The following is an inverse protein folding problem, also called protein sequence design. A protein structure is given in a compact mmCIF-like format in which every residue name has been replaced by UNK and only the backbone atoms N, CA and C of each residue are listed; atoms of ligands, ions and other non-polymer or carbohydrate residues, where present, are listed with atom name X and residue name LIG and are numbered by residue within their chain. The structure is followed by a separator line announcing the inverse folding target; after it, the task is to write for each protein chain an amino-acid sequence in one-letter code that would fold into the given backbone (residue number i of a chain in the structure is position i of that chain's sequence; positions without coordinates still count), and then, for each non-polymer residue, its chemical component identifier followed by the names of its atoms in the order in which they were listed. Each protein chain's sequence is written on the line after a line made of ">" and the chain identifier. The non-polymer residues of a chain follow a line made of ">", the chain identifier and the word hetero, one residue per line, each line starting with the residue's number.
data_IF_886085803759
#
_entry.id   IF_886085803759
#
_cell.length_a   1.000
_cell.length_b   1.000
_cell.length_c   1.000
_cell.angle_alpha   90.00
_cell.angle_beta   90.00
_cell.angle_gamma   90.00
#
_symmetry.space_group_name_H-M   'P 1'
#
loop_
_entity.id
_entity.type
_entity.pdbx_description
1 polymer ?
#
# COMPACT_ATOMS: atom_id res chain seq x y z
N UNK A 1 -60.72 6.78 14.68
CA UNK A 1 -59.03 6.56 15.41
C UNK A 1 -59.26 5.59 16.40
N UNK A 2 -59.53 5.41 17.37
CA UNK A 2 -59.59 4.18 18.13
C UNK A 2 -59.54 2.78 17.58
N UNK A 3 -60.43 3.01 16.29
CA UNK A 3 -60.60 1.42 15.60
C UNK A 3 -59.45 1.18 15.13
N UNK A 4 -58.98 2.12 14.00
CA UNK A 4 -57.57 1.75 13.60
C UNK A 4 -56.35 1.40 14.01
N UNK A 5 -56.20 2.01 15.19
CA UNK A 5 -55.32 1.80 16.94
C UNK A 5 -54.99 0.80 17.06
N UNK A 6 -56.62 0.17 17.37
CA UNK A 6 -56.34 -1.22 17.62
C UNK A 6 -56.24 -2.41 16.45
N UNK A 7 -56.96 -2.04 15.77
CA UNK A 7 -57.01 -3.20 14.61
C UNK A 7 -55.41 -3.25 14.25
N UNK A 8 -54.71 -2.29 13.97
CA UNK A 8 -53.18 -2.02 13.44
C UNK A 8 -52.32 -2.15 14.39
N UNK A 9 -52.88 -2.56 16.22
CA UNK A 9 -51.67 -2.23 17.03
C UNK A 9 -50.50 -2.78 17.20
N UNK A 10 -50.43 -3.76 16.14
CA UNK A 10 -49.70 -5.22 16.21
C UNK A 10 -48.52 -4.17 15.14
N UNK A 11 -48.81 -3.38 14.22
CA UNK A 11 -47.80 -3.16 12.80
C UNK A 11 -47.44 -1.51 13.49
N UNK A 12 -48.25 -1.31 13.72
CA UNK A 12 -47.44 0.26 14.65
C UNK A 12 -46.37 0.36 15.63
N UNK A 13 -46.33 -0.85 16.59
CA UNK A 13 -45.89 -1.06 17.75
C UNK A 13 -44.35 -1.70 17.23
N UNK A 14 -44.84 -2.43 16.11
CA UNK A 14 -43.62 -3.00 15.43
C UNK A 14 -42.71 -1.49 14.19
N UNK A 15 -43.29 -0.69 13.60
CA UNK A 15 -43.41 0.17 13.28
C UNK A 15 -42.33 0.86 14.53
N UNK A 16 -42.60 1.89 15.52
CA UNK A 16 -42.19 2.04 16.91
C UNK A 16 -41.20 1.88 16.98
N UNK A 17 -40.97 0.02 17.06
CA UNK A 17 -39.42 -0.38 17.64
C UNK A 17 -38.30 -0.10 16.60
N UNK A 18 -38.91 -0.58 15.20
CA UNK A 18 -38.04 0.07 14.02
C UNK A 18 -36.84 1.09 14.43
N UNK A 19 -38.58 2.28 14.32
CA UNK A 19 -37.86 4.10 14.62
C UNK A 19 -36.96 4.03 16.01
N UNK A 20 -37.40 3.83 17.09
CA UNK A 20 -36.61 3.35 17.83
C UNK A 20 -35.07 2.24 17.56
N UNK A 21 -35.48 1.84 17.30
CA UNK A 21 -33.73 0.83 17.04
C UNK A 21 -33.16 1.83 15.68
N UNK A 22 -33.73 2.65 14.95
CA UNK A 22 -33.25 3.45 14.01
C UNK A 22 -32.64 5.15 14.73
N UNK A 23 -33.41 5.66 15.30
CA UNK A 23 -33.05 6.94 16.22
C UNK A 23 -31.67 5.98 16.88
N UNK A 24 -32.06 4.93 17.97
CA UNK A 24 -30.95 4.48 18.48
C UNK A 24 -30.38 4.21 17.62
N UNK A 25 -29.42 4.61 17.15
CA UNK A 25 -28.68 4.38 16.05
C UNK A 25 -27.18 3.19 16.39
N UNK A 26 -27.43 2.17 16.21
CA UNK A 26 -26.02 1.14 16.92
C UNK A 26 -24.80 1.54 16.71
N UNK A 27 -24.42 2.85 18.11
CA UNK A 27 -23.51 3.47 18.20
C UNK A 27 -22.65 1.95 18.54
N UNK A 28 -21.92 1.29 17.70
CA UNK A 28 -20.93 0.52 17.47
C UNK A 28 -19.60 1.02 18.68
N UNK A 29 -20.02 0.07 19.82
CA UNK A 29 -18.96 0.91 20.67
C UNK A 29 -17.06 0.51 20.73
N UNK A 30 -16.57 1.34 19.61
CA UNK A 30 -15.41 1.37 18.96
C UNK A 30 -14.69 1.00 19.87
N UNK A 31 -14.10 -0.21 20.21
CA UNK A 31 -13.05 0.04 21.40
C UNK A 31 -11.69 -0.19 21.25
N UNK A 32 -10.83 0.44 21.26
CA UNK A 32 -9.91 1.51 21.03
C UNK A 32 -8.73 1.38 21.85
N UNK A 33 -7.81 0.42 20.91
CA UNK A 33 -6.36 0.03 21.54
C UNK A 33 -5.15 1.33 21.56
N UNK A 34 -4.37 1.34 22.81
CA UNK A 34 -3.43 2.15 22.25
C UNK A 34 -1.97 2.14 21.97
N UNK A 35 -1.66 2.67 21.37
CA UNK A 35 0.16 2.76 21.33
C UNK A 35 0.72 3.57 22.43
N UNK A 36 2.03 3.55 22.29
CA UNK A 36 2.80 4.81 23.34
C UNK A 36 2.90 5.82 22.52
N UNK A 37 3.01 7.25 23.16
CA UNK A 37 2.82 8.24 22.34
C UNK A 37 4.42 8.45 21.50
N UNK A 38 4.70 8.70 20.68
CA UNK A 38 5.90 8.83 19.93
C UNK A 38 5.69 10.26 19.91
N UNK A 39 7.37 10.28 21.20
CA UNK A 39 7.81 11.57 21.22
C UNK A 39 8.69 12.00 19.97
N UNK A 40 8.77 12.69 19.37
CA UNK A 40 10.11 13.40 18.95
C UNK A 40 10.32 14.62 19.07
N UNK A 41 11.70 14.97 19.78
CA UNK A 41 12.37 15.82 20.11
C UNK A 41 13.00 16.71 18.82
N UNK A 42 12.43 17.81 18.17
CA UNK A 42 12.57 18.40 17.11
C UNK A 42 13.21 19.38 17.67
N UNK A 43 14.19 19.89 18.32
CA UNK A 43 14.82 21.24 18.78
C UNK A 43 14.98 22.08 19.67
N UNK A 44 13.42 22.52 19.39
CA UNK A 44 12.81 23.77 20.51
C UNK A 44 11.11 23.34 21.09
N UNK A 45 10.91 22.05 20.63
CA UNK A 45 9.53 21.81 21.35
C UNK A 45 9.30 19.74 20.83
N UNK A 46 8.70 19.48 21.55
CA UNK A 46 8.11 18.12 21.16
C UNK A 46 6.93 17.82 20.21
N UNK A 47 7.19 16.58 19.30
CA UNK A 47 5.62 16.41 18.30
C UNK A 47 5.07 15.61 19.36
N UNK A 48 3.94 15.58 19.31
CA UNK A 48 2.94 14.25 20.13
C UNK A 48 1.82 14.15 19.58
N UNK A 49 1.55 12.74 18.58
CA UNK A 49 0.31 12.20 18.00
C UNK A 49 0.39 11.13 19.36
N UNK A 50 -1.25 11.03 19.44
CA UNK A 50 -1.98 9.30 19.44
C UNK A 50 -2.13 8.95 17.95
N UNK A 51 -1.91 7.62 18.59
CA UNK A 51 -2.20 6.95 17.33
C UNK A 51 -3.51 5.37 18.03
N UNK A 52 -4.38 5.21 17.48
CA UNK A 52 -5.01 3.96 18.03
C UNK A 52 -5.71 3.30 16.77
N UNK A 53 -5.76 2.28 17.55
CA UNK A 53 -6.82 1.65 16.38
C UNK A 53 -7.82 0.65 16.57
N UNK A 54 -8.68 0.48 15.74
CA UNK A 54 -10.25 0.14 15.60
C UNK A 54 -9.88 -1.25 15.96
N UNK A 55 -10.25 -1.58 17.34
CA UNK A 55 -10.39 -3.16 17.56
C UNK A 55 -11.49 -3.99 16.99
N UNK A 56 -12.21 -3.16 16.29
CA UNK A 56 -13.49 -4.01 16.12
C UNK A 56 -13.14 -4.25 15.02
N UNK A 57 -12.09 -3.71 14.25
CA UNK A 57 -11.64 -4.04 12.51
C UNK A 57 -10.16 -5.13 12.50
N UNK A 58 -9.34 -4.62 13.32
CA UNK A 58 -8.21 -4.95 13.49
C UNK A 58 -7.30 -5.59 14.83
N UNK A 59 -7.30 -6.27 15.42
CA UNK A 59 -6.44 -6.52 16.41
C UNK A 59 -5.09 -5.66 16.17
N UNK A 60 -4.16 -5.71 17.52
CA UNK A 60 -2.72 -5.53 17.77
C UNK A 60 -1.85 -5.90 16.75
N UNK A 61 -1.68 -6.64 15.90
CA UNK A 61 -1.17 -6.88 15.07
C UNK A 61 -2.37 -7.71 13.38
N UNK A 62 -2.50 -7.28 12.44
CA UNK A 62 -3.49 -7.70 11.35
C UNK A 62 -2.44 -9.03 10.43
N UNK A 63 -3.00 -10.43 10.69
CA UNK A 63 -2.40 -11.41 10.10
C UNK A 63 -3.87 -12.00 8.88
N UNK A 64 -2.58 -12.33 7.63
CA UNK A 64 -3.70 -12.78 7.07
C UNK A 64 -2.78 -14.44 6.24
N UNK A 65 -3.10 -15.40 6.46
CA UNK A 65 -2.96 -16.42 6.21
C UNK A 65 -3.43 -17.51 5.32
N UNK A 66 -2.79 -17.56 3.93
CA UNK A 66 -3.63 -18.71 3.50
C UNK A 66 -5.33 -17.89 2.53
N UNK A 67 -5.52 -16.43 2.58
CA UNK A 67 -6.57 -15.76 2.73
C UNK A 67 -6.75 -14.56 1.12
N UNK A 68 -5.22 -14.68 0.69
CA UNK A 68 -4.74 -13.18 0.13
C UNK A 68 -5.47 -13.82 -1.87
N UNK A 69 -6.57 -14.58 -1.73
CA UNK A 69 -6.63 -14.70 -3.26
C UNK A 69 -6.62 -13.69 -3.94
N UNK A 70 -6.75 -13.54 -5.51
CA UNK A 70 -7.00 -12.37 -6.39
C UNK A 70 -8.11 -12.00 -6.44
N UNK A 71 -8.13 -11.01 -6.39
CA UNK A 71 -9.78 -10.55 -6.60
C UNK A 71 -10.19 -9.10 -7.32
N UNK A 72 -10.65 -8.85 -8.34
CA UNK A 72 -11.55 -7.90 -8.80
C UNK A 72 -11.28 -6.73 -7.93
N UNK A 73 -10.63 -5.77 -8.89
CA UNK A 73 -10.44 -4.26 -8.03
C UNK A 73 -11.60 -3.31 -7.81
N UNK A 74 -12.81 -3.81 -8.65
CA UNK A 74 -13.97 -3.34 -8.50
C UNK A 74 -14.73 -3.65 -7.27
N UNK A 75 -13.92 -4.96 -6.37
CA UNK A 75 -15.00 -5.57 -5.31
C UNK A 75 -14.13 -4.87 -4.12
N UNK A 76 -13.35 -4.42 -4.54
CA UNK A 76 -12.09 -3.02 -2.88
C UNK A 76 -12.26 -2.04 -3.14
N UNK A 77 -13.80 -1.27 -2.61
CA UNK A 77 -13.91 -0.17 -3.16
C UNK A 77 -14.41 0.32 -1.88
N UNK A 78 -14.10 1.85 -0.88
CA UNK A 78 -14.26 2.59 0.11
C UNK A 78 -13.93 1.85 1.42
N UNK A 79 -14.31 2.24 2.55
CA UNK A 79 -14.02 2.16 3.68
C UNK A 79 -14.34 0.26 3.94
N UNK A 80 -15.45 -0.23 3.81
CA UNK A 80 -16.25 -0.88 4.77
C UNK A 80 -15.90 -2.40 3.70
N UNK A 81 -14.91 -2.60 3.45
CA UNK A 81 -14.65 -3.82 2.66
C UNK A 81 -14.66 -4.50 3.40
N UNK A 82 -15.50 -6.37 3.75
CA UNK A 82 -15.44 -7.17 4.67
C UNK A 82 -14.83 -8.59 3.68
N UNK A 83 -13.84 -8.57 2.80
CA UNK A 83 -14.15 -9.68 1.81
C UNK A 83 -12.58 -10.05 2.74
N UNK A 84 -12.34 -11.11 3.07
CA UNK A 84 -10.99 -11.93 3.63
C UNK A 84 -9.88 -11.90 2.35
N UNK A 85 -9.86 -12.00 1.55
CA UNK A 85 -9.24 -11.89 0.17
C UNK A 85 -8.31 -10.06 0.14
N UNK A 86 -8.96 -9.27 1.05
CA UNK A 86 -8.43 -7.72 1.80
C UNK A 86 -7.76 -7.86 2.68
N UNK A 87 -6.65 -7.19 3.40
CA UNK A 87 -6.17 -7.14 4.08
C UNK A 87 -6.92 -5.58 4.45
N UNK A 88 -7.23 -5.27 5.74
CA UNK A 88 -8.03 -3.62 5.99
C UNK A 88 -6.74 -3.54 7.72
N UNK A 89 -6.90 -2.60 7.56
CA UNK A 89 -6.60 -1.40 8.68
C UNK A 89 -7.05 -0.91 8.88
N UNK A 90 -7.35 -0.09 10.14
CA UNK A 90 -7.92 0.86 10.13
C UNK A 90 -7.45 1.72 11.76
N UNK A 91 -6.61 2.85 11.62
CA UNK A 91 -6.23 3.63 12.28
C UNK A 91 -6.89 4.87 12.68
N UNK A 92 -6.52 5.22 14.13
CA UNK A 92 -6.84 7.04 13.84
C UNK A 92 -5.39 7.77 14.76
N UNK A 93 -5.14 8.95 14.12
CA UNK A 93 -4.17 9.67 14.08
C UNK A 93 -4.99 11.23 15.15
N UNK A 94 -4.31 11.78 16.23
CA UNK A 94 -4.72 12.99 16.63
C UNK A 94 -3.61 13.47 17.68
N UNK A 95 -2.83 14.83 17.14
CA UNK A 95 -2.67 15.76 17.78
C UNK A 95 -2.70 16.37 18.98
N UNK A 96 -1.69 16.92 20.00
CA UNK A 96 -2.44 18.01 20.69
C UNK A 96 -1.72 19.07 20.61
N UNK A 97 -2.44 20.15 21.13
CA UNK A 97 -2.94 21.55 21.35
C UNK A 97 -1.31 22.30 21.58
N UNK A 98 -0.12 21.19 22.04
CA UNK A 98 0.72 21.86 22.51
C UNK A 98 1.67 22.18 21.32
N UNK A 99 1.15 20.64 20.60
CA UNK A 99 2.32 20.62 18.96
C UNK A 99 2.94 21.81 18.40
N UNK A 100 3.71 22.11 17.59
CA UNK A 100 4.77 23.36 17.31
C UNK A 100 3.40 23.60 15.94
N UNK A 101 2.89 24.87 15.86
CA UNK A 101 2.18 25.38 14.22
C UNK A 101 2.92 24.80 13.00
N UNK A 102 2.10 24.08 11.98
CA UNK A 102 2.81 24.05 10.81
C UNK A 102 3.42 22.34 11.21
N UNK A 103 2.79 21.62 12.46
CA UNK A 103 3.00 19.97 12.41
C UNK A 103 2.50 19.50 11.66
N UNK A 104 3.35 18.71 10.68
CA UNK A 104 2.65 17.70 9.49
C UNK A 104 3.00 16.11 10.10
N UNK A 105 2.79 15.37 9.14
CA UNK A 105 3.39 14.06 8.90
C UNK A 105 2.82 13.07 7.64
N UNK A 106 3.47 12.03 7.65
CA UNK A 106 3.41 11.48 6.67
C UNK A 106 3.16 9.95 7.03
N UNK A 107 2.28 8.89 6.47
CA UNK A 107 1.64 7.61 6.42
C UNK A 107 3.15 6.82 5.77
N UNK A 108 3.06 5.94 6.29
CA UNK A 108 4.36 5.28 5.71
C UNK A 108 3.84 3.59 6.23
N UNK A 109 4.24 2.83 5.19
CA UNK A 109 4.99 1.79 5.54
C UNK A 109 6.41 0.99 6.10
N UNK A 110 6.78 0.61 6.98
CA UNK A 110 8.10 0.69 7.24
C UNK A 110 8.40 -1.03 7.28
N UNK A 111 10.02 -1.40 7.53
CA UNK A 111 10.48 -2.56 7.85
C UNK A 111 9.57 -3.63 7.00
N UNK A 112 9.47 -3.06 5.44
CA UNK A 112 8.66 -3.96 4.83
C UNK A 112 9.70 -5.55 4.28
N UNK A 113 9.59 -6.26 4.63
CA UNK A 113 9.78 -7.71 3.90
C UNK A 113 8.94 -8.25 3.22
N UNK A 114 9.35 -7.44 1.40
CA UNK A 114 8.45 -8.59 0.92
C UNK A 114 9.23 -9.43 -0.73
N UNK A 115 8.79 -10.31 -0.15
CA UNK A 115 9.27 -11.55 -1.73
C UNK A 115 8.95 -11.07 -2.77
N UNK A 116 10.34 -11.07 -3.43
CA UNK A 116 10.28 -10.18 -4.87
C UNK A 116 9.14 -10.13 -6.00
N UNK A 117 8.49 -11.52 -5.83
CA UNK A 117 7.80 -11.85 -6.66
C UNK A 117 6.12 -11.21 -6.16
N UNK A 118 5.85 -10.70 -5.23
CA UNK A 118 5.18 -9.40 -4.95
C UNK A 118 5.37 -8.26 -5.06
N UNK A 119 6.07 -8.13 -6.05
CA UNK A 119 6.61 -6.74 -6.21
C UNK A 119 6.26 -6.28 -7.82
N UNK A 120 4.87 -6.23 -7.70
CA UNK A 120 4.43 -6.00 -9.30
C UNK A 120 3.16 -5.51 -9.11
N UNK A 121 2.46 -4.89 -10.73
CA UNK A 121 1.47 -3.88 -10.55
C UNK A 121 -0.16 -4.58 -9.47
N UNK A 122 0.10 -5.88 -9.49
CA UNK A 122 -1.13 -6.55 -9.53
C UNK A 122 -1.15 -6.47 -7.68
N UNK A 123 -0.10 -6.51 -7.38
CA UNK A 123 -0.58 -6.57 -5.44
C UNK A 123 -0.45 -4.49 -5.40
N UNK A 124 -1.52 -4.51 -4.65
CA UNK A 124 -2.08 -2.91 -4.90
C UNK A 124 -2.46 -2.59 -3.21
N UNK A 125 -2.58 -1.80 -3.10
CA UNK A 125 -2.85 -0.68 -2.13
C UNK A 125 -3.51 0.37 -2.05
N UNK A 126 -4.72 1.20 -1.12
CA UNK A 126 -5.21 1.93 -1.21
C UNK A 126 -5.37 2.52 0.71
N UNK A 127 -5.18 3.97 0.59
CA UNK A 127 -5.03 4.79 2.50
C UNK A 127 -6.41 5.47 1.75
N UNK A 128 -7.01 5.57 2.76
CA UNK A 128 -8.32 6.14 2.67
C UNK A 128 -8.14 7.36 4.26
N UNK A 129 -8.77 8.47 4.26
CA UNK A 129 -8.35 9.15 5.02
C UNK A 129 -9.95 9.99 5.18
N UNK A 130 -10.81 10.01 6.78
CA UNK A 130 -12.31 10.30 7.13
C UNK A 130 -12.97 9.92 6.07
N UNK A 131 -12.80 8.57 5.05
CA UNK A 131 -13.68 7.98 4.62
C UNK A 131 -13.10 8.32 2.49
N UNK A 132 -12.53 9.22 2.47
CA UNK A 132 -12.19 9.40 1.37
C UNK A 132 -10.90 8.87 0.78
N UNK A 133 -10.95 8.30 -0.20
CA UNK A 133 -9.47 8.27 -0.98
C UNK A 133 -8.86 9.14 -0.60
N UNK A 134 -7.29 8.91 -0.22
CA UNK A 134 -6.28 10.22 -0.26
C UNK A 134 -5.13 9.50 -1.36
N UNK A 135 -4.78 8.21 -1.31
CA UNK A 135 -3.45 7.79 -2.35
C UNK A 135 -3.76 6.28 -2.61
N UNK A 136 -3.26 6.28 -3.81
CA UNK A 136 -3.29 4.61 -3.71
C UNK A 136 -2.00 4.22 -4.55
N UNK A 137 -1.05 2.85 -4.89
CA UNK A 137 -0.77 2.56 -5.58
C UNK A 137 -0.49 0.64 -5.65
N UNK A 138 0.57 0.28 -5.82
CA UNK A 138 1.17 -0.79 -6.16
C UNK A 138 2.28 -1.24 -5.64
N UNK A 139 3.07 -2.45 -5.99
CA UNK A 139 4.28 -2.75 -5.39
C UNK A 139 5.29 -2.75 -6.22
N UNK A 140 5.22 -2.21 -7.86
CA UNK A 140 5.74 -2.51 -8.64
C UNK A 140 6.92 -1.59 -8.54
N UNK A 141 8.57 -2.00 -9.23
CA UNK A 141 9.58 -1.43 -9.39
C UNK A 141 9.33 0.54 -10.16
N UNK A 142 8.52 -0.15 -11.05
CA UNK A 142 7.75 1.38 -12.15
C UNK A 142 7.21 2.21 -10.95
N UNK A 143 6.53 2.17 -9.82
CA UNK A 143 6.03 3.06 -9.10
C UNK A 143 6.27 3.09 -8.19
N UNK A 144 7.40 2.51 -7.06
CA UNK A 144 8.44 3.14 -6.25
C UNK A 144 9.63 1.88 -6.04
N UNK A 145 10.58 2.36 -6.23
CA UNK A 145 11.58 1.35 -5.19
C UNK A 145 11.74 0.78 -4.52
N UNK A 146 10.94 1.31 -3.54
CA UNK A 146 10.65 1.06 -1.71
C UNK A 146 12.73 0.70 -1.16
N UNK A 147 13.24 2.13 -1.38
CA UNK A 147 13.95 2.27 -0.70
C UNK A 147 14.74 2.31 0.82
N UNK A 148 15.37 1.23 1.30
CA UNK A 148 15.74 1.10 3.00
C UNK A 148 14.16 0.41 3.45
N UNK A 149 13.99 -0.59 2.75
CA UNK A 149 12.27 -1.50 3.45
C UNK A 149 11.22 0.04 3.77
N UNK A 150 10.95 0.99 3.13
CA UNK A 150 10.20 2.22 3.35
C UNK A 150 9.33 2.29 2.00
N UNK A 151 7.76 2.56 2.57
CA UNK A 151 7.32 3.12 1.54
C UNK A 151 6.38 4.27 2.18
N UNK A 152 5.99 5.54 1.41
CA UNK A 152 5.52 6.52 1.63
C UNK A 152 3.85 6.07 1.12
N UNK A 153 2.87 6.17 1.64
CA UNK A 153 1.39 6.11 0.96
C UNK A 153 1.03 7.49 0.88
N UNK A 154 1.05 8.45 2.03
CA UNK A 154 0.91 10.30 1.73
C UNK A 154 1.00 10.48 0.36
N UNK A 155 0.57 10.47 -1.00
CA UNK A 155 1.74 11.93 -1.96
C UNK A 155 1.70 13.33 -1.29
N UNK A 156 1.08 13.81 -0.49
CA UNK A 156 1.39 14.72 0.36
C UNK A 156 1.47 14.70 2.03
N UNK A 157 2.17 15.42 2.28
CA UNK A 157 1.86 15.53 4.78
C UNK A 157 0.54 15.81 4.23
N UNK A 158 0.22 15.24 5.55
CA UNK A 158 -0.95 15.69 6.33
C UNK A 158 -0.89 16.66 7.29
N UNK A 159 -1.77 17.71 7.67
CA UNK A 159 -1.42 18.13 8.81
C UNK A 159 -1.99 17.06 10.24
N UNK A 160 -1.03 17.35 11.19
CA UNK A 160 -1.29 17.16 12.54
C UNK A 160 -2.37 17.66 13.94
N UNK A 161 -3.53 17.85 13.22
CA UNK A 161 -3.81 18.47 14.51
C UNK A 161 -4.72 18.07 15.53
N UNK A 162 -5.48 18.85 16.39
CA UNK A 162 -6.50 18.27 17.39
C UNK A 162 -7.22 17.77 17.23
N UNK A 163 -8.13 17.49 16.51
CA UNK A 163 -8.92 16.33 15.62
C UNK A 163 -8.81 15.39 15.03
N UNK A 164 -9.28 14.15 15.50
CA UNK A 164 -8.80 12.90 15.33
C UNK A 164 -9.05 12.85 13.61
N UNK A 165 -8.13 12.34 12.86
CA UNK A 165 -8.05 11.73 11.42
C UNK A 165 -8.44 9.90 11.75
N UNK A 166 -9.22 9.80 10.68
CA UNK A 166 -9.41 7.86 10.64
C UNK A 166 -8.41 7.77 9.29
N UNK A 167 -7.79 6.45 9.44
CA UNK A 167 -7.51 6.14 8.59
C UNK A 167 -7.97 4.38 8.07
N UNK A 168 -7.92 4.14 6.74
CA UNK A 168 -8.59 2.91 6.39
C UNK A 168 -7.26 2.72 5.55
N UNK A 169 -6.45 1.63 5.73
CA UNK A 169 -5.31 1.29 5.03
C UNK A 169 -5.79 -0.31 4.38
N UNK A 170 -6.00 -0.35 2.95
CA UNK A 170 -6.17 -1.78 2.10
C UNK A 170 -4.82 -2.11 1.40
N UNK A 171 -5.02 -3.85 1.26
CA UNK A 171 -3.93 -4.11 0.28
C UNK A 171 -4.77 -5.64 -0.21
N UNK A 172 -4.52 -5.43 -1.38
CA UNK A 172 -4.86 -6.71 -1.49
C UNK A 172 -3.90 -7.51 -3.25
N UNK A 173 -4.47 -8.24 -3.78
CA UNK A 173 -3.51 -9.12 -5.09
C UNK A 173 -5.17 -8.69 -6.35
N UNK A 174 -4.15 -7.65 -7.22
CA UNK A 174 -5.68 -7.63 -8.08
C UNK A 174 -6.05 -8.35 -9.22
N UNK A 175 -6.54 -9.22 -9.38
CA UNK A 175 -6.77 -10.67 -10.07
C UNK A 175 -6.51 -10.10 -11.68
N UNK A 176 -5.77 -10.65 -12.47
CA UNK A 176 -5.52 -10.17 -14.12
C UNK A 176 -6.07 -11.10 -14.65
N UNK A 177 -7.44 -11.54 -14.45
CA UNK A 177 -8.01 -12.40 -15.52
C UNK A 177 -9.62 -11.69 -14.70
N UNK A 178 -10.45 -10.56 -15.36
CA UNK A 178 -11.47 -10.36 -14.71
C UNK A 178 -12.89 -10.67 -15.54
N UNK A 179 -13.53 -11.46 -15.22
CA UNK A 179 -15.19 -11.70 -16.39
C UNK A 179 -14.82 -13.59 -16.59
N UNK A 180 -15.08 -13.85 -17.91
CA UNK A 180 -15.55 -14.87 -17.81
C UNK A 180 -13.60 -15.72 -18.22
N UNK A 181 -13.91 -16.75 -17.60
CA UNK A 181 -12.61 -17.15 -17.17
C UNK A 181 -12.13 -18.09 -18.96
N UNK A 182 -12.75 -18.02 -19.61
CA UNK A 182 -12.09 -18.67 -21.26
C UNK A 182 -11.64 -17.74 -21.97
N UNK A 183 -11.85 -16.25 -21.63
CA UNK A 183 -11.19 -15.04 -22.05
C UNK A 183 -9.65 -15.30 -21.73
N UNK A 184 -9.35 -15.83 -20.40
CA UNK A 184 -7.97 -15.79 -20.11
C UNK A 184 -6.91 -16.71 -20.65
N UNK A 185 -5.76 -15.66 -20.55
CA UNK A 185 -4.67 -16.85 -21.33
C UNK A 185 -3.10 -17.12 -20.38
N UNK A 186 -2.19 -17.77 -20.71
CA UNK A 186 -1.32 -18.23 -19.80
C UNK A 186 -0.87 -16.82 -19.33
N UNK A 187 -0.97 -15.54 -19.75
CA UNK A 187 -0.17 -14.45 -19.43
C UNK A 187 -0.96 -13.76 -18.20
N UNK A 188 -2.26 -14.24 -17.83
CA UNK A 188 -2.65 -14.07 -16.71
C UNK A 188 -2.47 -14.37 -15.34
N UNK A 189 -1.70 -15.84 -15.80
CA UNK A 189 -1.74 -16.94 -15.14
C UNK A 189 -0.84 -16.24 -13.59
N UNK A 190 -1.53 -16.59 -12.12
CA UNK A 190 -0.68 -15.20 -11.03
C UNK A 190 -0.29 -16.43 -9.96
N UNK A 191 -0.43 -17.69 -10.33
CA UNK A 191 0.01 -18.96 -9.48
C UNK A 191 1.80 -18.38 -8.54
N UNK A 192 2.44 -17.94 -9.15
CA UNK A 192 3.57 -16.87 -8.61
C UNK A 192 3.64 -16.44 -7.48
N UNK A 193 2.37 -16.03 -6.79
CA UNK A 193 1.85 -15.64 -5.38
C UNK A 193 1.93 -16.48 -4.88
N UNK A 194 1.89 -17.92 -4.89
CA UNK A 194 1.58 -18.98 -3.80
C UNK A 194 2.43 -19.45 -2.93
N UNK A 195 2.01 -19.41 -1.68
CA UNK A 195 3.56 -19.56 -0.52
C UNK A 195 4.37 -18.46 -0.33
N UNK A 196 3.54 -17.05 -1.05
CA UNK A 196 4.44 -15.52 -0.60
C UNK A 196 4.23 -14.85 0.29
N UNK A 197 5.20 -14.40 0.75
CA UNK A 197 5.04 -13.66 2.05
C UNK A 197 5.31 -11.88 2.12
N UNK A 198 4.59 -11.25 2.77
CA UNK A 198 4.74 -9.53 2.93
C UNK A 198 4.21 -9.46 4.52
N UNK A 199 5.23 -8.61 4.89
CA UNK A 199 4.99 -8.01 6.33
C UNK A 199 5.60 -6.88 6.74
N UNK A 200 4.92 -5.33 7.23
CA UNK A 200 5.13 -4.27 7.01
C UNK A 200 5.24 -3.78 8.46
N UNK A 201 4.96 -2.31 8.98
CA UNK A 201 4.72 -1.59 10.16
C UNK A 201 4.17 -0.40 9.45
N UNK A 202 3.22 -0.23 9.25
CA UNK A 202 2.67 1.41 9.24
C UNK A 202 3.15 2.40 10.63
N UNK A 203 3.68 3.21 9.75
CA UNK A 203 4.13 4.20 10.73
C UNK A 203 4.05 5.89 10.64
N UNK A 204 3.95 6.54 11.82
CA UNK A 204 3.67 8.04 11.54
C UNK A 204 5.13 8.27 11.16
N UNK A 205 5.44 9.55 10.28
CA UNK A 205 6.34 10.49 9.93
C UNK A 205 6.15 11.62 10.29
N UNK A 206 6.47 12.38 11.60
CA UNK A 206 5.98 13.71 11.87
C UNK A 206 7.14 14.17 11.69
N UNK A 207 6.91 15.91 11.25
CA UNK A 207 7.92 16.91 11.22
C UNK A 207 7.33 18.10 11.12
N UNK A 208 7.81 19.54 11.09
CA UNK A 208 7.64 20.85 11.41
C UNK A 208 8.00 21.47 10.35
N UNK A 209 7.48 21.27 9.11
CA UNK A 209 7.75 22.40 7.69
C UNK A 209 6.64 22.66 7.28
N UNK A 210 6.71 23.33 6.00
CA UNK A 210 5.56 23.17 4.67
C UNK A 210 5.44 21.57 3.99
N UNK A 211 4.24 21.52 3.55
CA UNK A 211 3.68 19.74 3.40
C UNK A 211 4.55 20.49 1.85
N UNK A 212 5.03 19.00 1.63
CA UNK A 212 5.85 18.85 0.48
C UNK A 212 4.94 17.53 -0.26
N UNK A 213 5.36 17.96 -1.93
CA UNK A 213 4.25 16.58 -2.66
C UNK A 213 5.76 15.21 -2.27
N UNK A 214 5.54 13.93 -2.47
CA UNK A 214 5.94 13.11 -2.37
C UNK A 214 6.18 12.89 -4.15
N UNK A 215 8.00 12.73 -3.92
CA UNK A 215 8.54 12.45 -5.53
C UNK A 215 9.06 10.93 -5.47
N UNK A 216 8.32 10.05 -6.20
CA UNK A 216 9.14 8.51 -5.44
C UNK A 216 10.02 8.49 -6.72
N UNK A 217 10.65 7.63 -6.02
CA UNK A 217 11.54 7.09 -7.22
C UNK A 217 11.42 5.61 -7.85
N UNK A 218 11.22 5.82 -8.97
CA UNK A 218 10.94 4.50 -10.18
C UNK A 218 11.84 3.88 -10.68
N UNK A 219 12.15 2.58 -10.78
CA UNK A 219 13.23 1.98 -11.81
C UNK A 219 12.14 1.76 -12.98
N UNK A 220 13.30 2.02 -13.76
CA UNK A 220 13.04 1.05 -14.96
C UNK A 220 13.72 0.19 -15.75
N UNK A 221 14.00 -1.31 -14.61
CA UNK A 221 14.44 -2.42 -15.32
C UNK A 221 14.83 -2.66 -16.13
N UNK A 222 15.94 -2.51 -16.56
CA UNK A 222 16.32 -2.89 -17.95
C UNK A 222 16.51 -1.86 -18.65
N UNK A 223 16.44 -0.75 -18.65
CA UNK A 223 17.00 0.26 -18.89
C UNK A 223 17.80 0.76 -17.96
N UNK A 224 19.00 0.13 -18.43
CA UNK A 224 20.51 0.33 -17.33
C UNK A 224 21.19 1.89 -18.14
N UNK A 225 20.76 2.80 -19.51
CA UNK A 225 20.93 3.61 -19.83
C UNK A 225 20.33 4.65 -19.51
N UNK A 226 18.82 4.69 -19.35
CA UNK A 226 17.85 5.46 -18.78
C UNK A 226 17.88 6.20 -20.36
N UNK A 227 17.68 5.61 -21.54
CA UNK A 227 17.46 6.10 -22.84
C UNK A 227 15.41 6.30 -23.36
N UNK A 228 15.27 4.80 -22.03
CA UNK A 228 13.80 4.77 -22.66
C UNK A 228 13.63 3.52 -22.87
N UNK A 229 14.94 2.50 -23.94
CA UNK A 229 14.57 1.73 -24.47
C UNK A 229 15.03 0.13 -23.85
N UNK A 230 15.22 -0.79 -23.96
CA UNK A 230 15.69 -1.71 -23.01
C UNK A 230 16.42 -2.23 -24.84
N UNK A 231 17.99 -2.38 -24.73
CA UNK A 231 18.08 -2.79 -25.87
C UNK A 231 20.01 -2.97 -25.29
N UNK A 232 20.37 -3.75 -26.69
CA UNK A 232 21.87 -4.34 -26.41
C UNK A 232 22.68 -3.03 -25.72
N UNK A 233 22.45 -1.84 -25.69
CA UNK A 233 23.32 -0.73 -24.98
C UNK A 233 23.75 -0.72 -23.90
N UNK A 234 22.20 -1.15 -23.25
CA UNK A 234 22.06 -1.24 -22.05
C UNK A 234 22.67 -2.80 -21.03
N UNK A 235 22.93 -4.16 -22.30
CA UNK A 235 23.54 -4.80 -21.69
C UNK A 235 25.59 -4.43 -22.15
N UNK A 236 25.64 -3.55 -23.17
CA UNK A 236 26.63 -2.96 -23.27
C UNK A 236 27.30 -1.85 -21.56
N UNK A 237 26.63 -1.41 -21.28
CA UNK A 237 26.76 -0.37 -20.37
C UNK A 237 27.10 -1.64 -18.79
N UNK A 238 25.97 -1.99 -18.63
CA UNK A 238 26.01 -3.20 -17.60
C UNK A 238 27.32 -4.34 -17.49
N UNK A 239 27.73 -4.69 -18.68
CA UNK A 239 29.50 -5.33 -19.06
C UNK A 239 30.56 -4.53 -18.83
N UNK A 240 30.55 -3.26 -18.92
CA UNK A 240 31.29 -3.08 -18.54
C UNK A 240 31.57 -1.88 -17.40
N UNK A 241 29.96 -1.99 -16.76
CA UNK A 241 30.25 -1.93 -15.23
C UNK A 241 30.61 -2.92 -14.37
N UNK A 242 30.58 -4.07 -14.44
CA UNK A 242 30.34 -5.30 -14.06
C UNK A 242 32.50 -5.61 -13.62
N UNK A 243 32.89 -5.12 -14.93
CA UNK A 243 33.99 -5.59 -14.96
C UNK A 243 35.08 -3.97 -14.85
N UNK A 244 34.29 -3.53 -13.73
CA UNK A 244 35.02 -2.30 -13.36
C UNK A 244 35.38 -0.84 -14.41
N UNK A 245 34.68 -0.71 -15.22
CA UNK A 245 35.43 -0.12 -16.32
C UNK A 245 34.43 1.06 -16.67
N UNK A 246 33.29 1.09 -16.16
CA UNK A 246 32.64 2.16 -15.96
C UNK A 246 31.40 2.47 -14.53
N UNK A 247 31.94 3.68 -13.91
CA UNK A 247 30.64 3.35 -13.13
C UNK A 247 29.41 4.02 -13.44
N UNK A 248 28.20 3.02 -12.76
CA UNK A 248 26.78 3.38 -12.68
C UNK A 248 26.29 4.71 -11.96
N UNK A 249 25.09 5.79 -12.59
CA UNK A 249 24.81 6.81 -11.86
C UNK A 249 24.02 5.56 -11.12
N UNK A 250 23.39 6.60 -10.16
CA UNK A 250 22.16 5.62 -9.12
C UNK A 250 20.88 5.74 -9.05
N UNK A 251 20.54 5.86 -10.60
CA UNK A 251 19.33 5.65 -11.39
C UNK A 251 19.42 4.49 -12.21
N UNK A 252 21.10 4.16 -12.82
CA UNK A 252 21.08 3.11 -13.38
C UNK A 252 21.45 2.17 -12.72
N UNK A 253 22.18 1.91 -11.65
CA UNK A 253 22.25 0.94 -10.38
C UNK A 253 21.53 0.35 -10.25
N UNK A 254 20.00 1.40 -9.83
CA UNK A 254 18.76 0.84 -9.77
C UNK A 254 17.99 0.50 -10.66
N UNK A 255 18.08 0.71 -12.51
CA UNK A 255 17.47 0.34 -13.34
C UNK A 255 18.51 -1.60 -13.43
N UNK A 256 19.93 -1.14 -13.08
CA UNK A 256 20.64 -2.34 -13.45
C UNK A 256 20.51 -3.73 -12.22
N UNK A 257 20.02 -3.16 -11.12
CA UNK A 257 19.47 -4.77 -10.60
C UNK A 257 18.30 -5.07 -10.76
N UNK A 258 18.15 -6.18 -11.95
CA UNK A 258 17.16 -6.50 -12.54
C UNK A 258 16.14 -7.97 -11.97
N UNK A 259 17.13 -7.98 -11.07
CA UNK A 259 17.08 -9.57 -9.86
C UNK A 259 16.38 -9.21 -8.56
N UNK A 260 16.74 -7.86 -8.08
CA UNK A 260 15.88 -7.11 -7.29
C UNK A 260 17.01 -7.82 -6.08
N UNK A 261 18.26 -8.18 -5.86
CA UNK A 261 19.10 -8.90 -5.37
C UNK A 261 19.93 -7.70 -4.23
N UNK A 262 19.84 -6.62 -4.59
CA UNK A 262 20.65 -6.04 -4.36
C UNK A 262 22.05 -5.43 -4.64
N UNK A 263 22.09 -6.38 -5.65
CA UNK A 263 23.78 -5.92 -6.38
C UNK A 263 23.52 -6.41 -7.67
N UNK A 264 24.21 -5.56 -8.51
CA UNK A 264 24.38 -5.13 -9.94
C UNK A 264 25.85 -6.55 -10.86
N UNK A 265 25.48 -7.09 -10.81
CA UNK A 265 26.24 -8.57 -11.13
C UNK A 265 25.89 -9.13 -12.50
N UNK A 266 26.98 -10.18 -12.45
CA UNK A 266 26.81 -11.17 -13.80
C UNK A 266 24.85 -12.02 -13.87
N UNK A 267 24.81 -11.87 -12.93
CA UNK A 267 23.15 -12.66 -13.37
C UNK A 267 21.93 -11.37 -13.72
N UNK A 268 22.39 -10.32 -13.62
CA UNK A 268 21.30 -9.18 -14.14
C UNK A 268 21.91 -8.81 -15.22
N UNK A 269 23.18 -9.41 -16.00
CA UNK A 269 23.94 -9.16 -17.51
C UNK A 269 23.10 -10.23 -18.11
N UNK A 270 23.16 -11.78 -17.44
CA UNK A 270 22.46 -13.24 -17.65
C UNK A 270 20.95 -12.79 -17.92
N UNK A 271 20.41 -12.35 -17.52
CA UNK A 271 19.12 -12.08 -17.14
C UNK A 271 18.65 -11.03 -18.77
N UNK A 272 19.30 -9.93 -18.56
CA UNK A 272 19.24 -9.10 -19.91
C UNK A 272 19.37 -9.58 -21.01
N UNK A 273 20.77 -10.41 -21.65
CA UNK A 273 20.49 -11.03 -22.45
C UNK A 273 19.96 -11.93 -22.86
N UNK A 274 19.35 -12.41 -22.02
CA UNK A 274 18.22 -13.59 -22.38
C UNK A 274 17.40 -13.24 -22.34
N UNK A 275 16.49 -11.59 -22.52
CA UNK A 275 16.08 -10.73 -22.60
C UNK A 275 15.81 -10.43 -23.74
N UNK A 276 17.33 -9.92 -24.37
CA UNK A 276 17.24 -9.60 -25.84
C UNK A 276 17.35 -10.69 -26.35
N UNK A 277 17.77 -11.57 -26.27
CA UNK A 277 17.92 -13.08 -27.42
C UNK A 277 16.25 -13.55 -27.18
N UNK A 278 15.65 -13.05 -26.84
CA UNK A 278 13.83 -14.07 -26.30
C UNK A 278 13.78 -15.52 -26.12
N UNK A 279 15.00 -15.32 -25.15
CA UNK A 279 15.13 -16.73 -24.72
C UNK A 279 14.71 -16.81 -23.33
N UNK A 280 14.38 -15.59 -22.82
CA UNK A 280 13.28 -15.00 -21.21
C UNK A 280 12.52 -14.38 -21.49
N UNK A 281 11.06 -14.55 -20.64
CA UNK A 281 10.68 -13.52 -20.63
C UNK A 281 10.71 -12.91 -19.32
N UNK A 282 10.33 -11.63 -19.77
CA UNK A 282 10.67 -10.46 -18.54
C UNK A 282 9.47 -9.07 -18.59
N UNK A 283 8.76 -8.93 -17.74
CA UNK A 283 7.79 -7.49 -17.93
C UNK A 283 8.48 -6.37 -17.47
N UNK A 284 9.59 -5.96 -18.29
CA UNK A 284 9.69 -5.17 -17.90
C UNK A 284 9.44 -3.70 -18.30
N UNK A 285 9.20 -2.55 -17.47
CA UNK A 285 10.20 -2.35 -16.63
C UNK A 285 9.60 -2.45 -15.62
N UNK A 286 7.81 -2.87 -15.33
CA UNK A 286 6.84 -2.88 -14.44
C UNK A 286 7.39 -4.05 -13.36
N UNK A 287 8.17 -4.92 -13.53
CA UNK A 287 8.79 -6.29 -12.78
C UNK A 287 9.63 -6.49 -12.74
N UNK A 288 10.70 -7.00 -11.51
CA UNK A 288 11.74 -7.98 -11.97
C UNK A 288 11.62 -9.01 -12.27
N UNK A 289 12.99 -9.78 -12.55
CA UNK A 289 13.04 -10.64 -13.93
C UNK A 289 13.76 -11.63 -13.16
N UNK A 290 13.25 -13.28 -13.02
CA UNK A 290 14.04 -13.78 -11.99
C UNK A 290 14.45 -14.97 -13.15
#
# INVERSE_FOLDING_TARGET
>A
MREIIRNNSKFIIVMLIVIILGIVGVTVAIKIGNFNPIGLNVGTATIEANITYDSTVNEGAVTSIGKLYPIADSKVTGIDVSNDNVIKVKFMVTGKSTNPANTIYDVALRNIKMESELKTTDVKWRLYKNGILLSSGNFSPNFDTMSNSRMVLTDTQQDLTTSTDTYVFLFWISESCTGDIKTCTSSNNQNRYINKSFSAKIKIEASTKSKKALTRTVAAVGDVNADGTIDSNDLTLLSRHIAMHTPLTEQQTINADINNDGAVDINDKNILESYLNGTKVCNFPYEFCY
#
